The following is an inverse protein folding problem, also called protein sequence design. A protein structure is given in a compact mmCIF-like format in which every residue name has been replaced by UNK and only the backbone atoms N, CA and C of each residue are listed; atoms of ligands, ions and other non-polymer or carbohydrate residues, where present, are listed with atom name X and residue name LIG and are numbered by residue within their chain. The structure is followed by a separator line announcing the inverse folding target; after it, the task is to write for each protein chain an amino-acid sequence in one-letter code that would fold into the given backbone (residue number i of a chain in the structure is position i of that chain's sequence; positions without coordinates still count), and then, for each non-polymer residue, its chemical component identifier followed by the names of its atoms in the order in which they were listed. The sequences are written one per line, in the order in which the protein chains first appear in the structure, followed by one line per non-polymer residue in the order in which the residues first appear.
data_IF_481256245651
#
_entry.id   IF_481256245651
#
_cell.length_a   1.000
_cell.length_b   1.000
_cell.length_c   1.000
_cell.angle_alpha   90.00
_cell.angle_beta   90.00
_cell.angle_gamma   90.00
#
_symmetry.space_group_name_H-M   'P 1'
#
loop_
_entity.id
_entity.type
_entity.pdbx_description
1 polymer ?
#
# COMPACT_ATOMS: atom_id res chain seq x y z
N UNK A 1 9.01 40.76 5.77
CA UNK A 1 8.62 39.53 6.53
C UNK A 1 9.36 38.44 5.95
N UNK A 2 9.87 38.08 7.43
CA UNK A 2 10.22 36.81 7.55
C UNK A 2 9.98 35.75 7.15
N UNK A 3 11.19 34.42 6.73
CA UNK A 3 9.98 33.00 6.97
C UNK A 3 9.67 32.55 7.84
N UNK A 4 9.52 33.02 9.02
CA UNK A 4 8.73 32.66 10.02
C UNK A 4 7.35 33.29 10.34
N UNK A 5 7.52 34.59 10.03
CA UNK A 5 6.16 35.71 9.85
C UNK A 5 5.46 34.94 8.71
N UNK A 6 5.58 34.97 7.48
CA UNK A 6 5.46 34.14 6.61
C UNK A 6 4.90 32.68 6.88
N UNK A 7 5.68 31.79 7.64
CA UNK A 7 4.81 30.86 8.43
C UNK A 7 3.04 30.90 9.20
N UNK A 8 4.00 32.05 10.16
CA UNK A 8 1.87 32.12 10.90
C UNK A 8 1.30 32.81 10.23
N UNK A 9 1.39 33.81 9.33
CA UNK A 9 0.52 34.53 8.01
C UNK A 9 0.07 33.45 7.47
N UNK A 10 0.28 32.38 6.52
CA UNK A 10 -0.02 30.82 6.28
C UNK A 10 -1.48 30.37 7.05
N UNK A 11 -0.56 30.16 8.49
CA UNK A 11 -1.07 29.64 9.37
C UNK A 11 -2.53 30.32 9.96
N UNK A 12 -2.42 31.45 9.91
CA UNK A 12 -3.58 32.27 10.20
C UNK A 12 -4.92 32.20 9.52
N UNK A 13 -4.46 32.30 8.11
CA UNK A 13 -5.52 32.34 7.02
C UNK A 13 -6.31 30.73 6.97
N UNK A 14 -5.45 29.76 8.06
CA UNK A 14 -6.83 28.83 8.32
C UNK A 14 -7.81 28.83 9.27
N UNK A 15 -7.41 29.71 10.19
CA UNK A 15 -8.60 30.09 11.13
C UNK A 15 -9.57 29.74 11.23
N UNK A 16 -10.29 30.10 10.32
CA UNK A 16 -11.90 30.53 9.59
C UNK A 16 -12.24 29.10 8.91
N UNK A 17 -11.05 27.84 8.77
CA UNK A 17 -11.19 26.43 8.15
C UNK A 17 -12.49 26.18 8.97
N UNK A 18 -13.61 25.49 8.79
CA UNK A 18 -15.09 25.11 9.19
C UNK A 18 -14.76 23.77 9.76
N UNK A 19 -14.15 23.05 8.92
CA UNK A 19 -13.77 21.49 9.86
C UNK A 19 -12.84 21.66 10.40
N UNK A 20 -12.86 21.54 11.56
CA UNK A 20 -11.70 21.29 13.16
C UNK A 20 -10.42 20.43 12.47
N UNK A 21 -10.70 19.47 12.49
CA UNK A 21 -9.78 18.72 12.17
C UNK A 21 -9.17 18.89 10.81
N UNK A 22 -9.59 19.32 9.52
CA UNK A 22 -8.83 19.69 8.37
C UNK A 22 -7.79 21.13 8.99
N UNK A 23 -8.53 21.53 9.73
CA UNK A 23 -7.16 23.05 10.17
C UNK A 23 -6.91 22.06 10.68
N UNK A 24 -6.30 21.64 11.89
CA UNK A 24 -5.54 21.00 12.58
C UNK A 24 -4.04 20.34 11.46
N UNK A 25 -5.20 19.29 10.54
CA UNK A 25 -3.85 18.37 9.80
C UNK A 25 -3.10 19.75 8.69
N UNK A 26 -4.14 20.58 8.10
CA UNK A 26 -3.48 21.88 7.31
C UNK A 26 -2.56 22.69 8.21
N UNK A 27 -3.22 23.12 9.06
CA UNK A 27 -1.89 23.97 10.09
C UNK A 27 -0.23 22.90 10.46
N UNK A 28 -0.71 22.04 10.58
CA UNK A 28 0.81 21.02 10.63
C UNK A 28 1.23 20.81 9.68
N UNK A 29 -0.03 20.35 8.38
CA UNK A 29 1.18 20.39 7.66
C UNK A 29 2.16 21.53 6.72
N UNK A 30 1.78 22.50 6.91
CA UNK A 30 2.20 24.06 6.39
C UNK A 30 3.64 24.45 7.33
N UNK A 31 3.43 24.18 8.55
CA UNK A 31 4.64 23.89 9.60
C UNK A 31 5.78 23.40 8.82
N UNK A 32 5.22 22.20 8.96
CA UNK A 32 6.23 20.94 8.59
C UNK A 32 6.82 20.79 6.55
N UNK A 33 6.06 21.39 6.32
CA UNK A 33 7.03 22.10 4.74
C UNK A 33 7.43 23.20 4.76
N UNK A 34 7.04 24.07 5.56
CA UNK A 34 7.79 25.66 5.54
C UNK A 34 9.24 25.18 6.98
N UNK A 35 9.57 24.46 7.60
CA UNK A 35 10.14 23.83 8.46
C UNK A 35 11.36 23.30 7.46
N UNK A 36 10.48 22.05 6.71
CA UNK A 36 11.82 21.29 5.93
C UNK A 36 12.27 22.24 4.53
N UNK A 37 11.69 23.27 4.15
CA UNK A 37 12.28 24.06 2.95
C UNK A 37 13.08 25.30 3.47
N UNK A 38 13.28 25.90 4.94
CA UNK A 38 14.18 26.41 5.43
C UNK A 38 15.14 25.94 5.58
N UNK A 39 14.86 24.28 6.56
CA UNK A 39 16.32 23.26 6.97
C UNK A 39 17.25 23.30 5.78
N UNK A 40 16.37 22.74 4.66
CA UNK A 40 17.31 21.97 3.29
C UNK A 40 17.98 23.45 2.62
N UNK A 41 17.05 24.72 2.93
CA UNK A 41 17.49 25.78 2.02
C UNK A 41 16.92 25.67 0.82
N UNK A 42 15.86 24.99 0.77
CA UNK A 42 15.51 24.66 -0.33
C UNK A 42 15.53 26.16 -1.41
N UNK A 43 16.34 25.46 -2.88
CA UNK A 43 16.33 26.58 -3.96
C UNK A 43 15.60 26.36 -4.86
N UNK A 44 15.13 27.64 -5.70
CA UNK A 44 14.06 27.73 -6.79
C UNK A 44 14.23 26.67 -7.69
N UNK A 45 15.50 26.30 -8.27
CA UNK A 45 15.36 24.95 -9.35
C UNK A 45 15.18 23.81 -8.53
N UNK A 46 15.07 23.34 -7.40
CA UNK A 46 15.16 22.39 -6.80
C UNK A 46 13.34 22.07 -6.17
N UNK A 47 12.78 23.38 -5.72
CA UNK A 47 11.34 23.56 -5.55
C UNK A 47 10.71 23.42 -7.28
N UNK A 48 11.00 23.98 -8.01
CA UNK A 48 10.16 23.56 -9.11
C UNK A 48 10.88 21.77 -9.95
N UNK A 49 12.13 21.28 -9.54
CA UNK A 49 12.06 19.93 -9.70
C UNK A 49 11.09 19.19 -9.57
N UNK A 50 11.01 19.40 -8.06
CA UNK A 50 9.57 18.81 -7.06
C UNK A 50 8.07 19.16 -7.46
N UNK A 51 7.72 20.17 -7.78
CA UNK A 51 6.67 20.70 -8.30
C UNK A 51 6.58 19.75 -9.67
N UNK A 52 7.63 19.79 -10.50
CA UNK A 52 7.61 19.27 -11.85
C UNK A 52 7.61 17.26 -11.69
N UNK A 53 7.94 16.33 -10.73
CA UNK A 53 8.14 15.49 -10.38
C UNK A 53 6.46 14.81 -9.67
N UNK A 54 5.89 15.92 -8.87
CA UNK A 54 4.53 15.58 -8.34
C UNK A 54 3.90 15.77 -9.38
N UNK A 55 3.82 16.76 -10.69
CA UNK A 55 2.90 16.91 -11.93
C UNK A 55 3.07 15.49 -12.48
N UNK A 56 4.31 14.95 -12.81
CA UNK A 56 4.50 13.79 -13.81
C UNK A 56 3.75 12.61 -13.17
N UNK A 57 4.13 12.71 -11.59
CA UNK A 57 3.38 11.72 -10.78
C UNK A 57 1.89 11.56 -10.96
N UNK A 58 0.89 12.81 -11.02
CA UNK A 58 -0.20 12.48 -11.51
C UNK A 58 -0.77 12.93 -12.24
N UNK A 59 -0.51 13.30 -13.27
CA UNK A 59 -0.28 12.62 -15.12
C UNK A 59 -0.66 11.16 -15.16
N UNK A 60 0.16 10.17 -14.62
CA UNK A 60 0.52 8.88 -14.77
C UNK A 60 -0.54 8.06 -13.71
N UNK A 61 -1.15 9.04 -13.01
CA UNK A 61 -2.03 8.21 -11.92
C UNK A 61 -3.47 8.41 -12.13
N UNK A 62 -3.70 6.85 -12.21
CA UNK A 62 -5.54 6.62 -12.74
C UNK A 62 -5.95 5.40 -11.76
N UNK A 63 -6.89 4.44 -12.43
CA UNK A 63 -7.78 3.71 -11.45
C UNK A 63 -7.12 2.61 -11.72
N UNK A 64 -5.96 1.78 -12.25
CA UNK A 64 -5.25 1.13 -12.14
C UNK A 64 -3.70 1.35 -11.88
N UNK A 65 -3.28 2.22 -11.92
CA UNK A 65 -1.82 2.48 -11.95
C UNK A 65 -1.64 3.58 -10.61
N UNK A 66 -1.38 3.23 -9.13
CA UNK A 66 -1.63 4.48 -8.16
C UNK A 66 -0.34 5.11 -8.10
N UNK A 67 0.22 5.79 -8.79
CA UNK A 67 1.63 6.44 -8.83
C UNK A 67 1.81 6.95 -7.33
N UNK A 68 1.02 7.55 -6.84
CA UNK A 68 0.46 8.42 -5.51
C UNK A 68 0.87 7.44 -4.19
N UNK A 69 0.37 6.44 -4.63
CA UNK A 69 0.27 5.22 -3.44
C UNK A 69 1.69 4.84 -3.99
N UNK A 70 2.45 4.63 -4.78
CA UNK A 70 3.73 4.23 -4.80
C UNK A 70 4.44 4.92 -4.45
N UNK A 71 4.66 6.57 -4.38
CA UNK A 71 5.33 7.13 -3.80
C UNK A 71 4.99 7.43 -2.24
N UNK A 72 4.14 7.26 -2.06
CA UNK A 72 3.66 7.49 -0.51
C UNK A 72 4.48 5.78 0.23
N UNK A 73 4.30 4.41 -0.72
CA UNK A 73 5.22 3.78 -0.43
C UNK A 73 6.09 3.63 0.06
N UNK A 74 6.97 4.57 -1.29
CA UNK A 74 8.59 4.64 -1.54
C UNK A 74 8.98 5.91 -0.18
N UNK A 75 8.67 6.33 -0.31
CA UNK A 75 9.08 7.56 1.07
C UNK A 75 8.31 6.61 2.56
N UNK A 76 7.90 5.77 2.46
CA UNK A 76 7.59 5.04 4.09
C UNK A 76 6.21 5.68 4.90
N UNK A 77 5.39 6.61 4.29
CA UNK A 77 4.43 7.32 4.78
C UNK A 77 3.08 6.11 4.47
N UNK A 78 2.91 5.02 3.95
CA UNK A 78 1.68 4.31 3.85
C UNK A 78 2.24 3.47 5.21
N UNK A 79 3.23 2.94 5.45
CA UNK A 79 3.65 1.88 6.36
C UNK A 79 3.62 2.81 8.00
N UNK A 80 3.79 3.87 7.88
CA UNK A 80 3.82 5.08 8.79
C UNK A 80 2.49 5.44 9.40
N UNK A 81 1.62 5.65 8.30
CA UNK A 81 -0.10 5.65 8.63
C UNK A 81 -0.78 4.40 9.32
N UNK A 82 -0.43 3.37 8.33
CA UNK A 82 -0.90 1.67 9.08
C UNK A 82 -0.49 1.85 10.67
N UNK A 83 0.67 2.06 10.94
CA UNK A 83 1.45 1.80 11.94
C UNK A 83 0.81 2.65 13.41
N UNK A 84 0.92 3.78 12.85
CA UNK A 84 -0.52 4.94 13.70
C UNK A 84 -1.67 4.56 13.84
N UNK A 85 -2.25 3.72 13.20
CA UNK A 85 -3.83 3.31 13.44
C UNK A 85 -3.99 2.41 13.53
N UNK A 86 -3.32 1.15 13.28
CA UNK A 86 -3.18 -0.41 13.55
C UNK A 86 -2.24 -0.92 14.54
N UNK A 87 -1.19 -0.08 14.72
CA UNK A 87 0.10 -0.41 15.88
C UNK A 87 -0.20 -0.77 17.54
N UNK A 88 -0.20 -2.08 17.25
CA UNK A 88 -0.73 -2.59 18.47
C UNK A 88 0.15 -2.84 19.98
N UNK A 89 -0.11 -2.64 21.01
CA UNK A 89 0.84 -2.21 22.24
C UNK A 89 0.79 -3.93 22.45
N UNK A 90 -0.10 -4.88 22.05
CA UNK A 90 -0.06 -6.22 22.21
C UNK A 90 1.01 -6.75 21.52
N UNK A 91 1.79 -7.57 22.15
CA UNK A 91 3.26 -8.04 21.92
C UNK A 91 2.81 -9.67 20.80
N UNK A 92 1.35 -10.11 20.96
CA UNK A 92 0.65 -11.37 20.57
C UNK A 92 0.09 -11.53 19.15
N UNK A 93 -0.05 -9.99 18.94
CA UNK A 93 -1.15 -9.67 17.38
C UNK A 93 -0.18 -9.31 16.66
N UNK A 94 -0.34 -10.27 15.62
CA UNK A 94 0.53 -10.35 13.82
C UNK A 94 0.35 -8.68 13.72
N UNK A 95 1.87 -8.05 13.48
CA UNK A 95 1.93 -6.71 12.82
C UNK A 95 1.12 -6.03 11.64
N UNK A 96 0.69 -5.18 11.55
CA UNK A 96 0.01 -5.14 10.05
C UNK A 96 0.79 -4.52 8.99
N UNK A 97 0.11 -4.59 7.61
CA UNK A 97 1.39 -3.92 6.64
C UNK A 97 0.11 -3.15 5.46
N UNK A 98 0.99 -2.41 4.78
CA UNK A 98 -0.07 -1.66 3.72
C UNK A 98 -0.42 -2.83 2.85
N UNK A 99 -1.84 -2.01 2.19
CA UNK A 99 -2.37 -2.99 1.29
C UNK A 99 -2.01 -3.15 -0.05
N UNK A 100 -0.60 -1.83 -0.46
CA UNK A 100 -0.13 -1.68 -1.62
C UNK A 100 -0.90 -1.59 -3.03
N UNK A 101 -0.18 -1.43 -3.69
CA UNK A 101 -1.07 -0.84 -4.94
C UNK A 101 -2.27 -1.53 -6.04
N UNK A 102 -1.82 -2.71 -5.74
CA UNK A 102 -2.39 -3.74 -6.54
C UNK A 102 -3.80 -4.27 -5.51
N UNK A 103 -4.53 -4.05 -4.72
CA UNK A 103 -5.22 -4.26 -3.53
C UNK A 103 -6.61 -4.05 -4.63
N UNK A 104 -7.94 -4.97 -5.02
CA UNK A 104 -8.81 -4.55 -5.90
C UNK A 104 -10.04 -5.44 -4.83
N UNK A 105 -11.05 -4.32 -4.62
CA UNK A 105 -12.14 -4.97 -3.22
C UNK A 105 -12.53 -6.10 -4.37
N UNK A 106 -13.63 -6.45 -3.41
CA UNK A 106 -14.95 -7.50 -4.32
C UNK A 106 -14.13 -8.90 -4.83
N UNK A 107 -12.82 -9.27 -4.68
CA UNK A 107 -12.69 -10.58 -4.80
C UNK A 107 -13.84 -11.63 -4.93
N UNK A 108 -13.69 -12.57 -5.42
CA UNK A 108 -13.87 -13.51 -5.83
C UNK A 108 -14.45 -14.68 -4.26
N UNK A 109 -15.41 -15.02 -4.53
CA UNK A 109 -15.71 -15.92 -3.20
C UNK A 109 -15.30 -17.54 -3.37
N UNK A 110 -14.18 -18.14 -2.55
CA UNK A 110 -13.66 -19.21 -2.70
C UNK A 110 -13.86 -19.84 -1.63
N UNK A 111 -14.47 -21.74 -1.68
CA UNK A 111 -14.71 -22.96 -0.47
C UNK A 111 -13.40 -22.85 -0.71
N UNK A 112 -13.11 -23.22 1.34
CA UNK A 112 -12.15 -24.06 1.70
C UNK A 112 -11.47 -25.15 0.78
N UNK A 113 -10.04 -24.53 0.62
CA UNK A 113 -9.30 -25.64 -0.01
C UNK A 113 -9.60 -25.44 -1.13
N UNK A 114 -9.73 -24.69 -1.81
CA UNK A 114 -9.98 -23.97 -3.52
C UNK A 114 -8.95 -23.38 -3.72
N UNK A 115 -9.04 -23.18 -5.16
CA UNK A 115 -7.92 -23.11 -5.93
C UNK A 115 -8.00 -21.29 -6.36
N UNK A 116 -7.17 -20.51 -5.84
CA UNK A 116 -7.29 -18.75 -6.18
C UNK A 116 -6.61 -18.84 -7.80
N UNK A 117 -5.77 -20.23 -8.07
CA UNK A 117 -5.13 -19.61 -9.97
C UNK A 117 -6.11 -20.47 -10.76
N UNK A 118 -6.23 -19.35 -11.67
CA UNK A 118 -7.16 -19.42 -12.83
C UNK A 118 -6.79 -19.42 -14.02
N UNK A 119 -5.50 -18.93 -13.81
CA UNK A 119 -4.55 -18.72 -15.17
C UNK A 119 -2.99 -19.46 -15.05
N UNK A 120 -3.24 -20.66 -15.60
CA UNK A 120 -1.86 -21.82 -15.04
C UNK A 120 -0.40 -20.87 -15.83
N UNK A 121 0.27 -20.30 -15.63
CA UNK A 121 1.47 -19.67 -16.15
C UNK A 121 3.02 -20.37 -15.79
N UNK A 122 2.68 -21.79 -15.30
CA UNK A 122 3.68 -22.77 -15.13
C UNK A 122 4.48 -22.51 -13.73
N UNK A 123 3.78 -21.72 -12.81
CA UNK A 123 3.88 -21.73 -11.09
C UNK A 123 4.35 -22.72 -10.49
N UNK A 124 4.94 -22.98 -9.46
CA UNK A 124 5.47 -23.89 -8.80
C UNK A 124 3.94 -24.07 -7.36
N UNK A 125 3.29 -24.94 -7.53
CA UNK A 125 1.86 -25.02 -6.78
C UNK A 125 2.22 -25.09 -5.33
N UNK A 126 1.72 -24.19 -4.44
CA UNK A 126 1.79 -23.72 -3.36
C UNK A 126 0.68 -24.03 -2.34
N UNK A 127 0.78 -24.77 -1.07
CA UNK A 127 -0.64 -24.24 -0.05
C UNK A 127 -0.01 -23.51 0.86
N UNK A 128 -1.14 -22.59 1.10
CA UNK A 128 -1.30 -21.75 2.07
C UNK A 128 -1.95 -22.05 3.13
N UNK A 129 -1.80 -22.53 5.00
CA UNK A 129 -2.85 -22.69 5.15
C UNK A 129 -2.37 -22.14 6.88
N UNK A 130 -3.00 -21.61 7.59
CA UNK A 130 -3.18 -21.05 9.18
C UNK A 130 -4.05 -21.14 9.94
N UNK A 131 -4.14 -20.13 10.48
CA UNK A 131 -5.27 -20.29 11.69
C UNK A 131 -5.45 -18.98 12.21
N UNK A 132 -7.07 -17.99 12.22
CA UNK A 132 -7.27 -17.20 13.03
C UNK A 132 -7.42 -16.92 14.17
N UNK A 133 -7.03 -16.14 15.27
CA UNK A 133 -7.24 -16.10 16.30
C UNK A 133 -7.44 -15.04 17.03
N UNK A 134 -8.25 -14.83 18.03
CA UNK A 134 -8.06 -13.35 19.08
C UNK A 134 -7.13 -13.24 19.54
N UNK A 135 -6.67 -12.14 20.40
CA UNK A 135 -5.76 -11.59 21.43
C UNK A 135 -5.74 -12.68 22.46
N UNK A 136 -6.88 -13.70 23.01
CA UNK A 136 -6.77 -14.38 23.93
C UNK A 136 -6.08 -15.94 23.50
N UNK A 137 -6.25 -15.97 22.27
CA UNK A 137 -5.57 -17.34 21.27
C UNK A 137 -7.22 -18.52 21.22
N UNK A 138 -8.26 -17.91 21.12
CA UNK A 138 -9.35 -18.39 21.14
C UNK A 138 -9.50 -18.27 19.44
N UNK A 139 -10.06 -19.35 18.72
CA UNK A 139 -10.02 -19.67 17.53
C UNK A 139 -11.35 -18.99 16.72
N UNK A 140 -11.01 -17.81 15.79
CA UNK A 140 -11.82 -17.33 15.18
C UNK A 140 -12.77 -17.74 13.82
N UNK A 141 -13.89 -17.85 13.91
CA UNK A 141 -14.56 -19.08 13.06
C UNK A 141 -15.62 -18.38 12.34
N UNK A 142 -15.11 -18.37 10.85
CA UNK A 142 -16.06 -17.37 9.87
C UNK A 142 -15.66 -15.78 9.32
N UNK A 143 -13.95 -15.75 10.24
CA UNK A 143 -13.15 -14.56 9.58
C UNK A 143 -12.88 -15.09 8.37
N UNK A 144 -13.28 -13.45 7.62
CA UNK A 144 -13.03 -13.28 6.17
C UNK A 144 -11.67 -12.98 5.59
N UNK A 145 -10.81 -13.69 4.81
CA UNK A 145 -9.51 -13.50 4.10
C UNK A 145 -10.09 -13.22 2.66
N UNK A 146 -9.43 -11.98 2.79
CA UNK A 146 -8.74 -11.28 1.38
C UNK A 146 -7.93 -11.42 1.36
N UNK A 147 -7.48 -12.82 0.23
CA UNK A 147 -6.05 -12.75 -0.37
C UNK A 147 -5.63 -12.61 -1.90
N UNK A 148 -4.48 -11.82 -2.12
CA UNK A 148 -4.25 -11.95 -3.63
C UNK A 148 -2.21 -11.18 -3.54
N UNK A 149 -1.99 -12.25 -4.49
CA UNK A 149 -0.79 -12.00 -5.29
C UNK A 149 -0.18 -11.97 -6.31
N UNK A 150 1.29 -12.01 -6.78
CA UNK A 150 1.16 -11.56 -8.03
C UNK A 150 1.52 -13.47 -8.40
N UNK A 151 0.99 -13.32 -9.91
CA UNK A 151 1.28 -14.60 -10.88
C UNK A 151 3.16 -14.70 -10.88
N UNK A 152 2.89 -15.90 -10.86
CA UNK A 152 4.67 -16.70 -11.43
C UNK A 152 5.19 -15.95 -12.19
N UNK A 153 4.53 -15.25 -13.34
CA UNK A 153 4.76 -14.27 -14.06
C UNK A 153 5.61 -12.79 -13.56
N UNK A 154 5.26 -12.88 -12.32
CA UNK A 154 5.85 -11.63 -11.65
C UNK A 154 4.62 -10.10 -11.54
N UNK A 155 3.85 -10.88 -12.22
CA UNK A 155 2.62 -9.63 -12.35
C UNK A 155 1.12 -9.74 -11.50
N UNK A 156 0.43 -8.80 -11.11
CA UNK A 156 -0.78 -8.94 -10.44
C UNK A 156 -1.76 -9.12 -11.73
N UNK A 157 -2.42 -9.47 -11.14
CA UNK A 157 -3.53 -9.93 -12.82
C UNK A 157 -4.14 -8.29 -13.04
N UNK A 158 -4.50 -7.39 -12.06
CA UNK A 158 -4.72 -6.10 -12.85
C UNK A 158 -3.38 -5.15 -13.43
N UNK A 159 -2.96 -6.42 -13.73
CA UNK A 159 -1.71 -5.73 -14.83
C UNK A 159 -1.47 -6.28 -15.99
N UNK A 160 -2.41 -7.41 -16.12
CA UNK A 160 -2.72 -8.07 -17.16
C UNK A 160 -3.68 -8.76 -17.41
N UNK A 161 -4.52 -7.09 -17.79
CA UNK A 161 -5.71 -7.78 -18.27
C UNK A 161 -6.30 -8.40 -19.17
N UNK A 162 -5.58 -8.19 -20.16
CA UNK A 162 -5.07 -8.66 -21.85
C UNK A 162 -4.63 -10.47 -21.66
N UNK A 163 -3.92 -11.08 -20.67
CA UNK A 163 -3.28 -11.98 -20.50
C UNK A 163 -3.86 -12.58 -19.44
N UNK A 164 -4.33 -12.63 -18.48
CA UNK A 164 -4.92 -13.34 -17.24
C UNK A 164 -6.22 -12.64 -16.13
N UNK A 165 -6.99 -13.68 -16.31
CA UNK A 165 -8.16 -13.37 -15.61
C UNK A 165 -7.68 -12.53 -14.43
N UNK A 166 -8.62 -11.17 -14.33
CA UNK A 166 -8.66 -10.08 -13.28
C UNK A 166 -8.75 -10.74 -11.76
N UNK A 167 -9.36 -11.78 -11.57
CA UNK A 167 -8.99 -12.55 -10.29
C UNK A 167 -8.71 -13.58 -10.45
N UNK A 168 -7.71 -13.70 -11.06
CA UNK A 168 -5.96 -14.69 -11.06
C UNK A 168 -5.55 -14.49 -9.74
N UNK A 169 -5.39 -14.95 -8.93
CA UNK A 169 -4.59 -15.33 -7.76
C UNK A 169 -4.80 -14.26 -7.07
N UNK A 170 -5.96 -14.68 -6.47
CA UNK A 170 -7.07 -13.75 -6.08
C UNK A 170 -8.26 -14.38 -5.13
N UNK A 171 -8.56 -14.16 -3.79
CA UNK A 171 -9.71 -15.01 -3.39
C UNK A 171 -10.23 -14.72 -2.25
N UNK A 172 -11.50 -14.51 -1.90
CA UNK A 172 -12.09 -14.17 -0.38
C UNK A 172 -12.64 -15.42 -0.19
N UNK A 173 -11.67 -15.89 1.52
CA UNK A 173 -11.58 -17.55 2.25
C UNK A 173 -12.30 -17.02 3.67
N UNK A 174 -13.26 -18.31 3.97
CA UNK A 174 -13.61 -18.02 5.12
C UNK A 174 -13.33 -18.88 6.37
N UNK A 175 -12.60 -18.98 7.71
CA UNK A 175 -12.20 -19.30 8.47
C UNK A 175 -13.05 -20.82 8.66
N UNK A 176 -12.65 -21.88 8.82
CA UNK A 176 -13.71 -23.10 9.57
C UNK A 176 -14.17 -22.71 11.44
N UNK A 177 -14.79 -23.31 11.77
CA UNK A 177 -15.10 -22.95 13.16
C UNK A 177 -13.63 -23.60 14.18
N UNK A 178 -12.75 -23.68 13.50
CA UNK A 178 -11.46 -23.97 14.30
C UNK A 178 -10.70 -22.92 14.44
N UNK A 179 -10.85 -21.68 13.43
CA UNK A 179 -10.13 -20.23 13.42
C UNK A 179 -9.38 -20.71 11.52
N UNK A 180 -9.29 -22.30 11.18
CA UNK A 180 -8.20 -22.45 9.86
C UNK A 180 -8.45 -22.24 8.86
N UNK A 181 -7.83 -21.94 8.12
CA UNK A 181 -7.81 -21.79 6.71
C UNK A 181 -6.78 -22.29 5.53
N UNK A 182 -7.30 -23.23 4.57
CA UNK A 182 -6.29 -23.60 3.21
C UNK A 182 -6.64 -23.46 2.15
N UNK A 183 -5.71 -22.62 1.41
CA UNK A 183 -5.70 -21.77 -0.19
C UNK A 183 -4.88 -23.01 -0.74
N UNK A 184 -4.94 -23.18 -1.98
CA UNK A 184 -4.10 -23.31 -3.07
C UNK A 184 -4.01 -22.47 -4.15
N UNK A 185 -2.61 -22.34 -4.34
CA UNK A 185 -2.19 -21.14 -5.06
C UNK A 185 -1.04 -21.43 -5.80
N UNK A 186 -0.19 -20.73 -6.53
CA UNK A 186 1.42 -20.61 -6.95
C UNK A 186 1.92 -20.31 -5.89
N UNK A 187 3.53 -20.66 -5.44
CA UNK A 187 4.98 -20.11 -4.64
C UNK A 187 4.45 -18.45 -5.45
N UNK A 188 4.80 -17.17 -4.79
CA UNK A 188 4.94 -15.78 -5.15
C UNK A 188 6.12 -15.79 -5.22
N UNK A 189 6.76 -14.89 -6.80
CA UNK A 189 7.99 -14.60 -6.66
C UNK A 189 7.94 -12.95 -6.38
N UNK A 190 9.67 -12.54 -6.41
CA UNK A 190 9.68 -11.47 -6.44
C UNK A 190 10.06 -10.62 -7.69
N UNK A 191 8.84 -9.43 -7.83
CA UNK A 191 8.61 -8.67 -8.86
C UNK A 191 9.04 -7.30 -8.52
N UNK A 192 9.06 -6.57 -9.71
CA UNK A 192 9.66 -5.22 -9.64
C UNK A 192 8.34 -4.32 -9.36
N UNK A 193 8.50 -2.92 -9.15
CA UNK A 193 7.46 -2.40 -9.10
C UNK A 193 7.43 -1.14 -10.49
N UNK A 194 6.34 -0.74 -10.82
CA UNK A 194 6.44 -0.21 -12.27
C UNK A 194 7.66 1.06 -12.15
N UNK A 195 8.91 0.88 -12.79
CA UNK A 195 9.59 1.87 -12.67
C UNK A 195 10.32 2.93 -13.86
N UNK A 196 9.12 2.57 -14.97
CA UNK A 196 9.01 3.57 -15.95
C UNK A 196 8.27 5.02 -15.42
N UNK A 197 8.12 5.34 -14.76
CA UNK A 197 7.27 6.39 -13.70
C UNK A 197 8.08 7.56 -12.74
N UNK A 198 7.73 8.67 -12.10
CA UNK A 198 8.72 9.19 -11.31
C UNK A 198 9.07 8.75 -10.35
N UNK A 199 8.73 7.57 -9.83
CA UNK A 199 8.46 7.09 -8.42
C UNK A 199 9.71 6.09 -9.02
N UNK A 200 10.17 5.46 -10.07
CA UNK A 200 11.08 4.81 -10.23
C UNK A 200 12.38 5.19 -10.75
N UNK A 201 12.58 6.84 -11.37
CA UNK A 201 13.40 7.34 -11.46
C UNK A 201 13.76 8.01 -10.29
N UNK A 202 13.16 8.05 -8.96
CA UNK A 202 13.05 8.42 -7.53
C UNK A 202 14.47 7.22 -6.99
N UNK A 203 13.70 6.46 -7.49
CA UNK A 203 14.55 4.67 -6.58
C UNK A 203 16.27 4.78 -7.09
N UNK A 204 16.21 4.79 -8.71
CA UNK A 204 17.45 5.09 -9.28
C UNK A 204 18.52 6.25 -8.58
N UNK A 205 17.94 7.31 -8.74
CA UNK A 205 17.90 8.55 -8.35
C UNK A 205 18.77 8.77 -6.79
N UNK A 206 18.10 8.09 -5.97
CA UNK A 206 18.75 7.94 -4.12
C UNK A 206 19.20 6.20 -4.24
N UNK A 207 19.79 5.47 -5.88
CA UNK A 207 20.64 4.08 -5.17
C UNK A 207 19.78 3.10 -4.65
N UNK A 208 18.32 3.31 -4.78
CA UNK A 208 17.55 1.97 -3.73
C UNK A 208 16.75 1.36 -5.49
N UNK A 209 16.66 -0.09 -5.21
CA UNK A 209 16.09 -1.08 -6.30
C UNK A 209 14.13 -0.94 -6.63
N UNK A 210 14.33 -1.03 -7.23
CA UNK A 210 12.74 -1.54 -7.71
C UNK A 210 12.11 -2.50 -6.98
N UNK A 211 13.03 -3.78 -7.04
CA UNK A 211 12.70 -5.21 -6.24
C UNK A 211 11.94 -5.41 -5.29
N UNK A 212 10.93 -6.09 -4.81
CA UNK A 212 10.10 -6.45 -3.84
C UNK A 212 10.33 -8.05 -3.85
N UNK A 213 10.34 -7.99 -2.59
CA UNK A 213 10.20 -9.55 -1.96
C UNK A 213 8.75 -10.31 -2.67
N UNK A 214 9.34 -12.08 -2.35
CA UNK A 214 8.27 -12.42 -2.64
C UNK A 214 7.30 -12.26 -2.06
N UNK A 215 5.63 -12.51 -1.64
CA UNK A 215 4.89 -11.89 -0.40
C UNK A 215 2.98 -12.62 -1.01
N UNK A 216 2.43 -12.71 -0.26
CA UNK A 216 1.29 -12.57 -0.18
C UNK A 216 0.47 -11.86 0.85
N UNK A 217 -0.33 -11.25 -0.09
CA UNK A 217 -1.32 -10.23 1.03
C UNK A 217 -2.30 -11.37 1.61
N UNK A 218 -2.70 -10.78 2.81
CA UNK A 218 -3.84 -11.16 3.23
C UNK A 218 -4.41 -9.97 4.65
N UNK A 219 -5.86 -9.54 3.88
CA UNK A 219 -6.74 -9.09 4.72
C UNK A 219 -7.59 -9.72 5.44
N UNK A 220 -7.65 -9.61 6.93
CA UNK A 220 -8.17 -10.22 7.88
C UNK A 220 -9.12 -9.28 8.32
N UNK A 221 -11.19 -9.70 8.35
CA UNK A 221 -12.02 -8.64 8.64
C UNK A 221 -13.21 -10.02 9.59
#
# INVERSE_FOLDING_TARGET
MSPDELTDEVISRLAETPNERLREVMTSLVRHIHAFAKEVKLSEEEWMQGIQFLTRTGEITDEVRQEFILLSDTLGLSSLVDMINHGSELQEVTESTILGPFYVPDSPSREFGESMVEFDDGGEPAILSGRVMDAEGSPVGGAELDVWQNAANGFYAVQQKEIQPSTNVRGRYFTNQLGEYEIKTVRPVPYPIPADGPVGMLLRDTGRHEWRAAHVHIKVS
#
